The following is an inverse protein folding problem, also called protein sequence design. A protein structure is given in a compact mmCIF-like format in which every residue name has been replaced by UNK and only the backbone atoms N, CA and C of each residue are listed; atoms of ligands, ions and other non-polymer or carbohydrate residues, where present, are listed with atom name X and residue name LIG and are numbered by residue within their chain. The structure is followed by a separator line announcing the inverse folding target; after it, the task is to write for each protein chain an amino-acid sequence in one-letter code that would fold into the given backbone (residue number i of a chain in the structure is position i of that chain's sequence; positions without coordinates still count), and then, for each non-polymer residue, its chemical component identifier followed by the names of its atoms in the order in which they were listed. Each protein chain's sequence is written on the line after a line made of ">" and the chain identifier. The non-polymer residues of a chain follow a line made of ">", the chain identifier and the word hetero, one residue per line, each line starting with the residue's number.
data_IF_577875110843
#
_entry.id   IF_577875110843
#
_cell.length_a   1.000
_cell.length_b   1.000
_cell.length_c   1.000
_cell.angle_alpha   90.00
_cell.angle_beta   90.00
_cell.angle_gamma   90.00
#
_symmetry.space_group_name_H-M   'P 1'
#
loop_
_entity.id
_entity.type
_entity.pdbx_description
1 polymer ?
#
# COMPACT_ATOMS: atom_id res chain seq x y z
N UNK A 1 -12.43 -1.21 11.81
CA UNK A 1 -12.75 0.00 10.60
C UNK A 1 -13.54 1.09 11.54
N UNK A 2 -12.95 1.95 11.88
CA UNK A 2 -13.78 3.06 12.29
C UNK A 2 -14.90 3.73 11.51
N UNK A 3 -15.63 3.24 11.76
CA UNK A 3 -16.97 4.39 10.97
C UNK A 3 -16.92 5.36 11.37
N UNK A 4 -16.84 6.24 9.98
CA UNK A 4 -16.98 7.75 10.14
C UNK A 4 -18.79 7.98 10.49
N UNK A 5 -19.02 8.84 11.63
CA UNK A 5 -19.94 8.67 12.00
C UNK A 5 -20.77 10.00 10.81
N UNK A 6 -22.45 9.43 10.85
CA UNK A 6 -23.23 10.42 9.75
C UNK A 6 -22.71 11.83 9.73
N UNK A 7 -21.53 12.70 10.08
CA UNK A 7 -21.34 14.02 10.29
C UNK A 7 -20.88 14.40 8.61
N UNK A 8 -20.48 13.61 8.01
CA UNK A 8 -19.64 13.64 6.94
C UNK A 8 -20.64 13.70 5.80
N UNK A 9 -21.85 14.02 5.58
CA UNK A 9 -23.24 13.56 4.74
C UNK A 9 -22.82 14.85 3.85
N UNK A 10 -22.18 15.75 3.64
CA UNK A 10 -21.82 17.17 2.49
C UNK A 10 -20.51 16.76 2.12
N UNK A 11 -19.76 15.60 2.16
CA UNK A 11 -18.94 15.11 1.47
C UNK A 11 -19.40 14.20 0.29
N UNK A 12 -19.37 14.90 -1.45
CA UNK A 12 -19.85 13.89 -2.34
C UNK A 12 -19.27 13.39 -2.78
N UNK A 13 -17.80 13.18 -2.39
CA UNK A 13 -17.02 11.95 -2.85
C UNK A 13 -16.56 10.80 -1.53
N UNK A 14 -17.41 11.20 -0.53
CA UNK A 14 -17.12 9.86 0.73
C UNK A 14 -17.84 8.41 -0.01
N UNK A 15 -16.98 7.28 -0.32
CA UNK A 15 -16.48 6.18 -0.72
C UNK A 15 -16.84 5.07 0.60
N UNK A 16 -16.66 6.14 1.50
CA UNK A 16 -16.48 4.91 2.52
C UNK A 16 -15.27 4.34 2.96
N UNK A 17 -14.43 4.43 2.28
CA UNK A 17 -13.36 3.76 2.02
C UNK A 17 -11.67 4.74 2.41
N UNK A 18 -10.90 5.33 3.00
CA UNK A 18 -10.02 6.01 3.33
C UNK A 18 -8.23 5.42 2.40
N UNK A 19 -7.61 6.33 2.32
CA UNK A 19 -6.48 5.36 2.00
C UNK A 19 -5.48 5.44 3.58
N UNK A 20 -5.20 4.66 3.43
CA UNK A 20 -4.23 3.84 5.19
C UNK A 20 -2.89 4.51 4.91
N UNK A 21 -2.50 4.50 3.68
CA UNK A 21 -0.54 4.64 3.17
C UNK A 21 -0.15 5.56 3.85
N UNK A 22 -1.08 6.93 3.26
CA UNK A 22 -0.63 8.04 3.58
C UNK A 22 -1.38 8.75 4.78
N UNK A 23 -2.13 8.25 5.55
CA UNK A 23 -2.94 8.60 6.32
C UNK A 23 -2.06 9.17 7.78
N UNK A 24 -2.29 9.97 8.22
CA UNK A 24 -1.25 10.13 9.90
C UNK A 24 -2.05 8.97 10.85
N UNK A 25 -1.17 8.27 11.33
CA UNK A 25 -1.89 7.29 11.93
C UNK A 25 -1.82 7.74 13.49
N UNK A 26 -3.01 7.85 14.24
CA UNK A 26 -2.82 7.80 15.81
C UNK A 26 -2.03 6.36 16.56
N UNK A 27 -1.47 7.18 17.79
CA UNK A 27 -0.45 5.74 18.54
C UNK A 27 -1.72 5.16 19.14
N UNK A 28 -1.10 4.52 20.03
CA UNK A 28 -2.17 3.51 21.19
C UNK A 28 -2.79 3.92 21.82
N UNK A 29 -2.09 5.36 22.61
CA UNK A 29 -2.31 6.05 23.58
C UNK A 29 -3.76 7.27 22.71
N UNK A 30 -3.89 7.09 21.57
CA UNK A 30 -5.12 7.79 20.66
C UNK A 30 -4.82 9.60 20.50
N UNK A 31 -3.46 9.67 20.49
CA UNK A 31 -2.83 10.69 20.13
C UNK A 31 -2.46 10.85 18.34
N UNK A 32 -2.88 12.04 18.27
CA UNK A 32 -2.55 12.16 16.50
C UNK A 32 -0.68 12.49 16.45
N UNK A 33 -0.17 11.24 15.36
CA UNK A 33 1.31 11.30 14.80
C UNK A 33 1.26 12.78 14.65
N UNK A 34 0.10 13.30 14.01
CA UNK A 34 0.55 14.80 13.18
C UNK A 34 0.33 15.92 13.92
N UNK A 35 0.52 15.83 15.44
CA UNK A 35 0.62 16.84 16.04
C UNK A 35 1.94 16.72 16.81
N UNK A 36 3.12 16.10 16.43
CA UNK A 36 4.03 16.30 17.26
C UNK A 36 5.18 17.50 16.72
N UNK A 37 4.70 18.03 15.10
CA UNK A 37 5.42 19.47 15.50
C UNK A 37 5.08 20.79 16.00
N UNK A 38 3.62 20.46 16.83
CA UNK A 38 3.33 21.77 17.30
C UNK A 38 2.53 22.32 16.73
N UNK A 39 2.39 22.15 15.77
CA UNK A 39 1.14 23.06 14.08
C UNK A 39 -0.07 22.39 14.30
N UNK A 40 -0.25 21.73 14.50
CA UNK A 40 -2.13 21.24 14.80
C UNK A 40 -2.59 21.00 13.44
N UNK A 41 -1.83 21.42 12.42
CA UNK A 41 -2.68 21.57 11.23
C UNK A 41 -2.14 19.90 10.43
N UNK A 42 -2.90 19.08 10.61
CA UNK A 42 -2.62 17.62 10.23
C UNK A 42 -2.77 17.63 8.49
N UNK A 43 -3.26 18.31 7.98
CA UNK A 43 -2.52 18.87 6.59
C UNK A 43 -0.77 18.95 5.86
N UNK A 44 -0.78 19.94 6.97
CA UNK A 44 0.82 20.28 6.78
C UNK A 44 1.64 19.40 7.63
N UNK A 45 1.65 19.07 8.58
CA UNK A 45 1.96 18.12 9.75
C UNK A 45 1.92 16.76 9.00
N UNK A 46 2.51 16.40 8.12
CA UNK A 46 2.34 14.96 7.51
C UNK A 46 3.76 14.32 7.66
N UNK A 47 4.36 13.63 8.70
CA UNK A 47 5.66 13.02 8.76
C UNK A 47 6.09 11.29 8.25
N UNK A 48 5.22 11.25 7.40
CA UNK A 48 5.16 10.38 6.22
C UNK A 48 6.17 10.21 5.17
N UNK A 49 7.49 9.32 5.29
CA UNK A 49 8.46 9.74 4.29
C UNK A 49 7.56 9.54 2.87
N UNK A 50 7.91 10.14 2.18
CA UNK A 50 7.40 10.21 0.66
C UNK A 50 8.09 9.30 -0.17
N UNK A 51 7.82 7.72 -0.19
CA UNK A 51 7.82 6.32 -0.81
C UNK A 51 8.34 6.45 -2.38
N UNK A 52 9.24 7.08 -2.71
CA UNK A 52 9.56 7.17 -4.29
C UNK A 52 10.24 5.68 -5.33
N UNK A 53 11.19 4.48 -4.37
CA UNK A 53 11.08 2.74 -4.65
C UNK A 53 11.44 2.71 -3.34
N UNK A 54 10.84 1.33 -3.32
CA UNK A 54 10.79 0.24 -1.85
C UNK A 54 10.94 -1.22 -2.91
N UNK A 55 11.55 -2.00 -1.58
CA UNK A 55 12.22 -3.34 -1.82
C UNK A 55 11.05 -4.30 -2.77
N UNK A 56 9.99 -4.16 -2.82
CA UNK A 56 8.80 -4.83 -3.42
C UNK A 56 8.87 -4.44 -4.85
N UNK A 57 9.08 -3.08 -5.24
CA UNK A 57 9.35 -2.65 -6.63
C UNK A 57 10.46 -3.11 -7.06
N UNK A 58 12.01 -3.37 -6.26
CA UNK A 58 12.96 -3.69 -7.14
C UNK A 58 12.69 -5.16 -7.46
N UNK A 59 11.83 -6.40 -6.26
CA UNK A 59 11.51 -7.30 -6.59
C UNK A 59 10.61 -7.72 -7.89
N UNK A 60 9.65 -6.92 -8.12
CA UNK A 60 8.78 -7.16 -9.30
C UNK A 60 9.42 -6.59 -10.60
N UNK A 61 10.58 -5.58 -10.41
CA UNK A 61 10.70 -5.31 -11.88
C UNK A 61 11.73 -6.57 -12.33
N UNK A 62 12.86 -7.20 -11.08
CA UNK A 62 13.55 -8.59 -11.52
C UNK A 62 13.38 -9.38 -12.04
N UNK A 63 11.89 -9.50 -10.96
CA UNK A 63 11.01 -11.04 -12.05
C UNK A 63 10.73 -10.43 -13.61
N UNK A 64 10.27 -8.69 -13.19
CA UNK A 64 10.31 -8.47 -14.88
C UNK A 64 11.23 -8.68 -15.94
N UNK A 65 12.13 -8.58 -15.58
CA UNK A 65 13.52 -8.56 -16.35
C UNK A 65 14.13 -10.19 -16.56
N UNK A 66 13.39 -11.23 -15.95
CA UNK A 66 13.46 -12.49 -16.48
C UNK A 66 14.73 -12.95 -15.24
N UNK A 67 14.92 -12.28 -14.10
CA UNK A 67 15.54 -13.03 -13.62
C UNK A 67 15.56 -14.62 -13.17
N UNK A 68 16.68 -15.21 -12.75
CA UNK A 68 16.59 -17.03 -12.38
C UNK A 68 15.58 -17.05 -11.07
N UNK A 69 15.48 -16.01 -10.45
CA UNK A 69 14.87 -16.43 -9.23
C UNK A 69 13.40 -15.47 -9.30
N UNK A 70 13.09 -15.72 -10.79
CA UNK A 70 11.54 -14.29 -11.05
C UNK A 70 10.45 -14.69 -10.09
N UNK A 71 10.13 -16.55 -10.03
CA UNK A 71 8.68 -16.51 -9.32
C UNK A 71 9.19 -16.38 -7.68
N UNK A 72 10.77 -16.43 -7.24
CA UNK A 72 10.59 -16.71 -6.07
C UNK A 72 10.42 -15.42 -5.58
N UNK A 73 11.02 -14.22 -5.84
CA UNK A 73 10.64 -12.64 -6.00
C UNK A 73 9.17 -12.03 -6.21
N UNK A 74 8.62 -12.70 -7.16
CA UNK A 74 6.85 -12.67 -7.14
C UNK A 74 6.43 -13.24 -6.16
N UNK A 75 6.49 -14.20 -5.76
CA UNK A 75 5.91 -15.35 -4.75
C UNK A 75 5.56 -14.16 -3.07
N UNK A 76 7.27 -13.28 -3.20
CA UNK A 76 7.61 -13.16 -1.73
C UNK A 76 6.53 -11.99 -1.71
N UNK A 77 6.98 -10.91 -2.94
CA UNK A 77 5.52 -9.65 -2.74
C UNK A 77 4.34 -10.15 -2.66
N UNK A 78 3.80 -11.47 -3.51
CA UNK A 78 2.49 -11.74 -3.37
C UNK A 78 2.02 -12.23 -1.65
N UNK A 79 3.11 -13.14 -1.19
CA UNK A 79 3.15 -14.12 -0.37
C UNK A 79 3.01 -12.90 0.92
N UNK A 80 3.63 -11.79 1.26
CA UNK A 80 3.47 -10.75 2.25
C UNK A 80 2.22 -10.26 2.32
N UNK A 81 1.30 -9.73 1.29
CA UNK A 81 0.28 -9.17 1.14
C UNK A 81 -1.56 -10.15 1.79
N UNK A 82 -0.72 -11.80 1.08
CA UNK A 82 -1.59 -12.31 1.89
C UNK A 82 -1.20 -13.57 3.58
N UNK A 83 -0.29 -12.64 4.15
CA UNK A 83 0.20 -13.29 5.22
C UNK A 83 -0.46 -12.41 6.59
N UNK A 84 -1.01 -12.37 7.57
CA UNK A 84 -1.55 -11.84 8.32
C UNK A 84 -0.92 -12.60 9.76
N UNK A 85 -0.52 -11.34 11.09
CA UNK A 85 0.26 -12.15 12.11
C UNK A 85 1.54 -13.62 11.50
N UNK A 86 1.65 -13.24 10.60
CA UNK A 86 2.77 -14.65 10.53
C UNK A 86 2.18 -15.53 9.95
N UNK A 87 0.79 -15.68 9.40
CA UNK A 87 0.10 -16.85 9.26
C UNK A 87 -0.25 -16.42 7.39
N UNK A 88 -0.12 -17.43 6.62
CA UNK A 88 -0.06 -17.23 5.64
C UNK A 88 -1.95 -17.83 5.26
N UNK A 89 -2.20 -16.76 4.56
CA UNK A 89 -4.51 -17.31 4.38
C UNK A 89 -4.38 -18.56 3.21
N UNK A 90 -5.07 -19.23 3.65
CA UNK A 90 -5.58 -20.25 2.76
C UNK A 90 -6.18 -19.62 1.18
N UNK A 91 -6.61 -18.89 1.18
CA UNK A 91 -6.70 -18.39 0.03
C UNK A 91 -5.56 -18.14 -1.03
N UNK A 92 -4.10 -18.17 -0.50
CA UNK A 92 -3.60 -17.44 -1.15
C UNK A 92 -3.11 -18.72 -2.67
N UNK A 93 -2.77 -18.37 -3.49
CA UNK A 93 -2.70 -19.33 -4.47
C UNK A 93 -1.19 -18.78 -5.54
N UNK A 94 -0.49 -19.10 -5.90
CA UNK A 94 0.82 -19.30 -6.75
C UNK A 94 0.11 -18.73 -8.09
N UNK A 95 0.70 -17.55 -8.75
CA UNK A 95 0.81 -17.12 -9.88
C UNK A 95 2.08 -17.16 -10.76
N UNK A 96 1.44 -17.54 -11.99
CA UNK A 96 2.97 -18.20 -12.48
C UNK A 96 3.18 -16.55 -12.97
N UNK A 97 4.93 -16.27 -13.24
CA UNK A 97 5.10 -15.16 -13.61
C UNK A 97 5.32 -15.04 -15.14
N UNK A 98 3.98 -13.97 -15.22
CA UNK A 98 4.06 -13.64 -16.76
C UNK A 98 3.64 -12.13 -16.70
N UNK A 99 3.90 -11.39 -17.81
CA UNK A 99 3.75 -9.27 -17.96
C UNK A 99 2.31 -9.41 -17.44
N UNK A 100 1.89 -9.93 -17.27
CA UNK A 100 -0.10 -9.40 -17.01
C UNK A 100 -0.09 -9.82 -15.56
N UNK A 101 0.48 -10.81 -15.30
CA UNK A 101 0.36 -11.19 -13.30
C UNK A 101 1.06 -9.64 -12.80
N UNK A 102 2.51 -9.74 -13.18
CA UNK A 102 3.25 -8.73 -13.09
C UNK A 102 2.87 -7.53 -12.55
N UNK A 103 1.86 -6.89 -13.84
CA UNK A 103 1.89 -5.69 -13.83
C UNK A 103 -0.18 -5.62 -12.65
N UNK A 104 -0.23 -6.44 -12.82
CA UNK A 104 -1.49 -6.59 -11.80
C UNK A 104 -1.03 -6.58 -10.38
N UNK A 105 -0.13 -7.11 -10.25
CA UNK A 105 0.33 -7.13 -9.06
C UNK A 105 1.30 -6.05 -8.52
N UNK A 106 1.90 -5.41 -9.81
CA UNK A 106 2.61 -3.90 -8.87
C UNK A 106 0.95 -2.97 -9.01
N UNK A 107 -0.47 -3.03 -9.40
CA UNK A 107 -1.40 -2.38 -9.58
C UNK A 107 -1.82 -2.49 -7.89
N UNK A 108 -2.07 -3.23 -7.34
CA UNK A 108 -2.52 -3.87 -6.10
C UNK A 108 -1.63 -3.44 -5.11
N UNK A 109 -0.21 -3.43 -5.52
CA UNK A 109 1.03 -3.54 -4.23
C UNK A 109 1.22 -1.90 -4.18
N UNK A 110 1.05 -1.34 -5.52
CA UNK A 110 1.36 0.50 -5.72
C UNK A 110 0.28 1.12 -5.27
N UNK A 111 -0.88 0.48 -5.37
CA UNK A 111 -1.87 1.47 -5.24
C UNK A 111 -1.76 2.57 -3.92
N UNK A 112 -2.57 3.60 -4.87
CA UNK A 112 -2.14 5.09 -4.04
C UNK A 112 -0.66 5.60 -4.23
N UNK A 113 0.34 5.15 -4.60
CA UNK A 113 1.84 5.13 -4.63
C UNK A 113 2.23 6.04 -5.82
N UNK A 114 2.69 7.13 -5.79
CA UNK A 114 3.01 7.57 -7.56
C UNK A 114 3.71 6.38 -8.70
N UNK A 115 4.28 5.80 -8.15
CA UNK A 115 4.92 5.05 -8.59
C UNK A 115 4.25 4.38 -9.85
N UNK A 116 2.54 3.96 -9.41
CA UNK A 116 0.88 3.22 -9.96
C UNK A 116 1.42 4.23 -11.43
N UNK A 117 1.55 5.53 -11.34
CA UNK A 117 1.47 6.53 -12.45
C UNK A 117 1.68 6.32 -13.78
N UNK A 118 3.31 6.03 -13.64
CA UNK A 118 4.32 5.12 -14.85
C UNK A 118 3.89 4.00 -15.27
N UNK A 119 3.52 3.37 -14.21
CA UNK A 119 2.70 1.84 -14.88
C UNK A 119 1.76 1.92 -15.91
N UNK A 120 1.13 3.06 -15.71
CA UNK A 120 -0.58 3.03 -16.55
C UNK A 120 0.04 4.19 -17.67
N UNK A 121 1.31 4.44 -18.18
CA UNK A 121 1.34 5.02 -19.66
C UNK A 121 2.35 3.75 -20.16
#
# INVERSE_FOLDING_TARGET
>A
MAAFGDTYRDQREYTGYTIKKYSPLCYADGTSASKEDGSGDFQLSNHQDYVIMRYADVLLMAAELGSPKAQEYFDEVRKRAYTSEGTLSANYSQLPVTKENIMQERRLEFAFESINYWDLL
#
